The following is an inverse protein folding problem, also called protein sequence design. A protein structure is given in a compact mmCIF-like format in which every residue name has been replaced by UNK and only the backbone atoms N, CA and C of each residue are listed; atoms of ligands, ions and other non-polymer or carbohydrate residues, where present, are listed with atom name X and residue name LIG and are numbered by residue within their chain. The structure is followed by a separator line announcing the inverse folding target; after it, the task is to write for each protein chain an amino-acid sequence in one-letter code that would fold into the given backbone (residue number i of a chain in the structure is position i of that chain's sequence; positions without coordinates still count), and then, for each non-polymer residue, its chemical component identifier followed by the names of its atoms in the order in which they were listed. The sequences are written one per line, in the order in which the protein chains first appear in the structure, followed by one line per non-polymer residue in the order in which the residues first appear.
data_IF_337298042446
#
_entry.id   IF_337298042446
#
_cell.length_a   1.000
_cell.length_b   1.000
_cell.length_c   1.000
_cell.angle_alpha   90.00
_cell.angle_beta   90.00
_cell.angle_gamma   90.00
#
_symmetry.space_group_name_H-M   'P 1'
#
loop_
_entity.id
_entity.type
_entity.pdbx_description
1 polymer ?
#
# COMPACT_ATOMS: atom_id res chain seq x y z
N UNK A 1 4.84 26.54 -7.98
CA UNK A 1 4.99 25.18 -7.38
C UNK A 1 3.67 25.29 -7.64
N UNK A 2 2.68 23.34 -7.19
CA UNK A 2 1.93 23.15 -6.93
C UNK A 2 1.09 22.77 -5.33
N UNK A 3 0.22 22.50 -5.21
CA UNK A 3 -0.48 22.37 -4.11
C UNK A 3 -0.89 21.07 -4.15
N UNK A 4 -1.08 20.29 -2.63
CA UNK A 4 -1.48 19.09 -3.12
C UNK A 4 -2.59 18.62 -3.82
N UNK A 5 -3.80 19.60 -3.71
CA UNK A 5 -4.59 19.32 -4.51
C UNK A 5 -4.61 19.25 -6.04
N UNK A 6 -3.55 20.63 -6.01
CA UNK A 6 -3.75 20.79 -7.73
C UNK A 6 -2.53 19.89 -8.08
N UNK A 7 -1.86 18.64 -7.57
CA UNK A 7 -0.73 17.75 -7.77
C UNK A 7 -1.60 16.14 -7.70
N UNK A 8 -3.07 16.52 -7.66
CA UNK A 8 -3.75 15.39 -7.29
C UNK A 8 -4.98 15.52 -8.72
N UNK A 9 -4.93 17.17 -9.19
CA UNK A 9 -5.89 16.92 -9.85
C UNK A 9 -4.85 17.30 -11.54
N UNK A 10 -3.97 17.01 -11.51
CA UNK A 10 -2.95 17.44 -12.36
C UNK A 10 -3.35 15.59 -13.41
N UNK A 11 -3.92 16.14 -14.51
CA UNK A 11 -3.76 15.04 -15.57
C UNK A 11 -2.13 13.75 -15.60
N UNK A 12 -1.36 14.13 -15.63
CA UNK A 12 -0.03 13.05 -15.03
C UNK A 12 -0.57 11.89 -13.95
N UNK A 13 -0.77 12.64 -13.22
CA UNK A 13 -1.08 11.87 -11.86
C UNK A 13 -2.32 10.97 -12.11
N UNK A 14 -3.66 11.59 -12.76
CA UNK A 14 -4.40 10.83 -12.68
C UNK A 14 -4.47 9.79 -13.81
N UNK A 15 -3.62 9.74 -15.17
CA UNK A 15 -3.09 9.11 -15.84
C UNK A 15 -2.72 7.63 -15.78
N UNK A 16 -1.73 8.23 -14.59
CA UNK A 16 -0.93 6.67 -13.80
C UNK A 16 -1.43 6.05 -12.55
N UNK A 17 -2.50 6.59 -12.10
CA UNK A 17 -3.48 6.18 -11.38
C UNK A 17 -2.78 6.24 -9.87
N UNK A 18 -1.95 7.33 -9.66
CA UNK A 18 -1.15 7.71 -8.79
C UNK A 18 -1.79 7.62 -7.05
N UNK A 19 -3.28 8.22 -7.08
CA UNK A 19 -3.90 8.13 -5.91
C UNK A 19 -4.59 6.60 -5.66
N UNK A 20 -4.19 6.23 -4.36
CA UNK A 20 -4.80 4.89 -4.41
C UNK A 20 -5.26 4.77 -2.72
N UNK A 21 -6.35 4.42 -2.94
CA UNK A 21 -7.26 4.13 -1.54
C UNK A 21 -7.51 2.32 -0.81
N UNK A 22 -6.57 2.03 0.40
CA UNK A 22 -5.99 0.93 0.49
C UNK A 22 -7.46 0.81 2.05
N UNK A 23 -8.38 -0.03 1.85
CA UNK A 23 -8.95 -1.16 2.60
C UNK A 23 -8.24 -1.65 4.20
N UNK A 24 -8.33 -0.81 5.62
CA UNK A 24 -7.53 -1.27 6.43
C UNK A 24 -8.12 -2.33 7.21
N UNK A 25 -9.11 -2.86 7.09
CA UNK A 25 -9.81 -4.26 7.50
C UNK A 25 -10.51 -4.02 8.88
N UNK A 26 -10.71 -2.65 9.15
CA UNK A 26 -11.28 -2.40 10.16
C UNK A 26 -12.36 -0.98 10.19
N UNK A 27 -12.91 -0.79 8.66
CA UNK A 27 -13.89 -0.33 8.22
C UNK A 27 -12.81 1.53 7.67
N UNK A 28 -11.81 1.86 7.45
CA UNK A 28 -11.23 3.05 7.24
C UNK A 28 -10.57 2.49 6.02
N UNK A 29 -10.96 3.59 4.91
CA UNK A 29 -10.22 3.69 3.80
C UNK A 29 -8.75 4.52 4.06
N UNK A 30 -7.62 4.38 3.70
CA UNK A 30 -6.27 5.07 4.12
C UNK A 30 -5.84 5.46 2.60
N UNK A 31 -5.81 6.94 2.60
CA UNK A 31 -4.93 7.35 1.09
C UNK A 31 -3.97 7.29 1.20
N UNK A 32 -2.98 6.98 -0.24
CA UNK A 32 -2.12 6.33 0.11
C UNK A 32 -1.65 6.99 -1.48
N UNK A 33 -0.33 6.86 -1.66
CA UNK A 33 0.38 6.91 -3.10
C UNK A 33 1.10 5.84 -3.76
N UNK A 34 0.80 5.84 -5.15
CA UNK A 34 1.27 4.63 -5.81
C UNK A 34 3.13 4.51 -5.87
N UNK A 35 3.79 3.64 -5.93
CA UNK A 35 5.10 4.34 -6.53
C UNK A 35 5.24 4.74 -8.08
N UNK A 36 5.91 5.52 -8.59
CA UNK A 36 6.13 6.15 -9.80
C UNK A 36 6.47 5.48 -10.77
N UNK A 37 7.10 4.22 -10.91
CA UNK A 37 7.49 3.05 -11.28
C UNK A 37 6.72 2.71 -12.01
N UNK A 38 6.09 2.05 -12.94
CA UNK A 38 5.48 0.83 -13.34
C UNK A 38 5.92 -0.16 -14.26
N UNK A 39 5.80 -1.60 -13.38
CA UNK A 39 6.50 -2.23 -14.31
C UNK A 39 5.33 -3.55 -14.96
N UNK A 40 5.91 -3.28 -15.97
CA UNK A 40 4.65 -4.33 -17.42
C UNK A 40 4.57 -5.31 -17.00
N UNK A 41 5.40 -6.27 -16.89
CA UNK A 41 5.94 -7.74 -16.24
C UNK A 41 5.52 -8.27 -15.14
N UNK A 42 5.93 -7.87 -13.81
CA UNK A 42 5.86 -7.77 -12.73
C UNK A 42 5.07 -6.96 -11.86
N UNK A 43 3.77 -5.98 -11.75
CA UNK A 43 3.39 -5.08 -11.13
C UNK A 43 3.37 -4.98 -9.88
N UNK A 44 3.68 -3.97 -9.40
CA UNK A 44 3.60 -3.36 -7.31
C UNK A 44 1.75 -3.93 -7.79
N UNK A 45 1.73 -4.57 -6.29
CA UNK A 45 0.64 -5.25 -5.36
C UNK A 45 0.36 -4.31 -4.00
N UNK A 46 -0.29 -3.89 -4.18
CA UNK A 46 -0.94 -2.68 -2.95
C UNK A 46 -2.43 -3.62 -2.41
N UNK A 47 -2.26 -4.69 -1.89
CA UNK A 47 -3.74 -5.26 -1.42
C UNK A 47 -4.28 -5.07 0.18
N UNK A 48 -2.84 -4.42 0.86
CA UNK A 48 -3.26 -4.36 2.27
C UNK A 48 -2.36 -2.95 2.43
N UNK A 49 -3.04 -1.72 3.14
CA UNK A 49 -1.96 -1.38 4.27
C UNK A 49 -0.65 -1.77 4.33
N UNK A 50 0.07 -0.43 5.65
CA UNK A 50 0.81 -0.75 6.35
C UNK A 50 0.43 -1.63 7.89
N UNK A 51 1.04 -2.54 7.64
CA UNK A 51 0.70 -3.29 9.35
C UNK A 51 0.86 -2.58 10.79
N UNK A 52 -0.26 -2.84 11.56
CA UNK A 52 -0.53 -2.28 13.13
C UNK A 52 0.65 -2.81 13.95
N UNK A 53 0.60 -1.83 14.50
CA UNK A 53 1.77 -2.73 15.44
C UNK A 53 1.62 -3.68 16.21
N UNK A 54 2.44 -4.91 15.99
CA UNK A 54 2.20 -6.02 16.31
C UNK A 54 1.38 -7.01 16.15
N UNK A 55 0.75 -6.64 14.58
CA UNK A 55 -0.54 -7.24 13.72
C UNK A 55 0.49 -8.87 13.10
N UNK A 56 1.69 -8.72 12.92
CA UNK A 56 1.84 -10.36 12.48
C UNK A 56 2.79 -10.97 13.60
N UNK A 57 2.94 -10.55 14.58
CA UNK A 57 3.80 -10.98 15.75
C UNK A 57 3.36 -12.74 16.16
N UNK A 58 2.27 -12.52 16.29
CA UNK A 58 2.09 -14.31 16.44
C UNK A 58 1.96 -14.81 15.61
N UNK A 59 1.96 -14.74 14.19
CA UNK A 59 2.20 -15.67 12.95
C UNK A 59 3.64 -15.64 12.67
N UNK A 60 4.27 -15.01 13.18
CA UNK A 60 5.46 -15.30 12.96
C UNK A 60 5.89 -16.11 13.90
N UNK A 61 6.34 -15.90 14.93
CA UNK A 61 6.56 -16.65 16.24
C UNK A 61 6.17 -18.12 15.55
N UNK A 62 5.39 -18.35 15.67
CA UNK A 62 4.35 -20.13 15.14
C UNK A 62 5.37 -20.21 13.75
N UNK A 63 5.28 -19.19 12.61
CA UNK A 63 5.97 -19.60 11.83
C UNK A 63 7.61 -20.66 12.01
N UNK A 64 8.11 -19.64 12.42
CA UNK A 64 9.65 -19.61 13.83
C UNK A 64 9.74 -21.30 14.04
N UNK A 65 8.49 -21.21 15.03
CA UNK A 65 8.57 -22.39 15.77
C UNK A 65 8.22 -23.98 14.79
N UNK A 66 7.86 -23.45 13.72
CA UNK A 66 7.40 -25.19 12.76
C UNK A 66 8.97 -24.59 12.35
N UNK A 67 9.54 -23.57 11.65
CA UNK A 67 10.39 -24.15 10.80
C UNK A 67 11.71 -24.29 11.39
N UNK A 68 11.94 -24.68 13.05
CA UNK A 68 13.16 -24.95 13.99
C UNK A 68 13.05 -26.27 14.09
N UNK A 69 11.81 -27.20 13.84
CA UNK A 69 11.18 -28.53 13.51
C UNK A 69 11.97 -29.50 12.30
#
# INVERSE_FOLDING_TARGET
INTIGQMFADPQTIARGMRLELDDGHGNLLPSVRAPMVMSRTPLVYERPSPRLGEHSEEILAELERSGK
#
